data_IF_809642843815
#
_entry.id   IF_809642843815
#
_cell.length_a   1.000
_cell.length_b   1.000
_cell.length_c   1.000
_cell.angle_alpha   90.00
_cell.angle_beta   90.00
_cell.angle_gamma   90.00
#
_symmetry.space_group_name_H-M   'P 1'
#
loop_
_entity.id
_entity.type
_entity.pdbx_description
1 polymer ?
#
# COMPACT_ATOMS: atom_id res chain seq x y z
N UNK A 1 -10.50 -1.84 -7.11
CA UNK A 1 -10.07 -2.19 -5.79
C UNK A 1 -9.18 -1.33 -5.13
N UNK A 2 -9.25 -0.95 -4.16
CA UNK A 2 -8.33 -0.33 -3.08
C UNK A 2 -7.19 -1.18 -1.92
N UNK A 3 -6.23 -0.62 -2.63
CA UNK A 3 -5.13 -1.75 -1.71
C UNK A 3 -4.73 -0.72 -0.77
N UNK A 4 -4.04 -1.14 0.14
CA UNK A 4 -3.18 -0.42 1.59
C UNK A 4 -1.70 -1.46 1.34
N UNK A 5 -0.28 -0.65 1.10
CA UNK A 5 0.95 -0.99 0.69
C UNK A 5 1.33 -0.23 2.38
N UNK A 6 2.00 -1.19 3.55
CA UNK A 6 2.64 -0.75 4.84
C UNK A 6 3.52 -0.31 4.68
N UNK A 7 4.10 0.43 4.70
CA UNK A 7 4.98 0.98 4.96
C UNK A 7 6.30 0.86 6.54
N UNK A 8 7.09 0.36 6.45
CA UNK A 8 7.98 0.44 7.83
C UNK A 8 9.09 1.16 7.39
N UNK A 9 10.00 1.18 8.88
CA UNK A 9 11.07 2.05 8.58
C UNK A 9 12.15 0.99 8.05
N UNK A 10 12.88 1.42 7.12
CA UNK A 10 13.46 0.49 6.14
C UNK A 10 13.05 -0.20 5.29
N UNK A 11 11.77 -0.22 5.17
CA UNK A 11 10.96 -1.08 4.03
C UNK A 11 11.85 -0.64 2.34
N UNK A 12 11.95 -1.37 1.49
CA UNK A 12 12.96 -1.58 0.09
C UNK A 12 12.02 -1.34 -0.86
N UNK A 13 10.66 -2.38 -0.75
CA UNK A 13 10.24 -2.35 -2.36
C UNK A 13 8.70 -1.94 -1.70
N UNK A 14 8.15 -0.80 -0.98
CA UNK A 14 6.84 -0.36 -0.60
C UNK A 14 6.54 0.51 -1.91
N UNK A 15 7.45 1.42 -2.88
CA UNK A 15 7.30 1.72 -3.49
C UNK A 15 7.08 1.22 -4.96
N UNK A 16 7.44 0.27 -4.60
CA UNK A 16 7.54 -0.69 -6.05
C UNK A 16 6.09 -1.29 -6.34
N UNK A 17 6.03 -2.24 -4.96
CA UNK A 17 4.67 -2.34 -4.78
C UNK A 17 2.84 -1.30 -4.86
N UNK A 18 3.72 0.12 -4.63
CA UNK A 18 2.69 1.20 -5.02
C UNK A 18 2.40 1.37 -6.64
N UNK A 19 3.56 1.40 -6.94
CA UNK A 19 3.92 1.69 -8.69
C UNK A 19 2.58 0.34 -9.10
N UNK A 20 3.56 -0.93 -8.90
CA UNK A 20 2.88 -2.08 -9.32
C UNK A 20 1.08 -1.97 -9.58
N UNK A 21 0.51 -1.78 -8.47
CA UNK A 21 -0.94 -1.84 -8.28
C UNK A 21 -1.29 -0.64 -9.20
N UNK A 22 -0.92 0.86 -9.44
CA UNK A 22 -1.01 1.61 -9.98
C UNK A 22 -1.33 1.76 -11.48
N UNK A 23 -0.06 1.05 -11.94
CA UNK A 23 0.57 1.05 -13.53
C UNK A 23 0.31 -0.13 -14.21
N UNK A 24 0.14 -1.44 -13.18
CA UNK A 24 -0.27 -2.94 -13.92
C UNK A 24 -1.54 -3.23 -14.03
N UNK A 25 -1.94 -2.90 -12.43
CA UNK A 25 -3.04 -4.00 -12.14
C UNK A 25 -4.62 -2.48 -12.29
N UNK A 26 -3.66 -0.80 -12.34
CA UNK A 26 -4.53 0.43 -12.90
C UNK A 26 -5.61 0.60 -11.24
N UNK A 27 -5.32 -0.30 -10.02
CA UNK A 27 -6.02 0.09 -9.05
C UNK A 27 -5.37 1.30 -7.93
N UNK A 28 -6.26 1.28 -7.41
CA UNK A 28 -5.85 3.11 -6.12
C UNK A 28 -5.27 2.30 -5.06
N UNK A 29 -4.04 2.29 -5.01
CA UNK A 29 -3.23 2.04 -3.95
C UNK A 29 -2.59 3.04 -3.05
N UNK A 30 -2.66 2.60 -1.57
CA UNK A 30 -2.65 3.99 -0.67
C UNK A 30 -1.48 3.38 -0.09
N UNK A 31 -0.31 4.31 0.69
CA UNK A 31 0.70 4.06 1.22
C UNK A 31 0.12 3.81 3.25
N UNK A 32 0.45 3.04 3.71
CA UNK A 32 0.06 2.77 4.91
C UNK A 32 0.96 3.43 6.18
N UNK A 33 0.90 4.04 6.96
CA UNK A 33 2.45 4.04 8.11
C UNK A 33 1.82 2.84 9.16
N UNK A 34 3.02 2.07 8.89
CA UNK A 34 2.69 1.06 10.14
C UNK A 34 2.30 1.41 11.49
N UNK A 35 2.14 2.24 11.98
CA UNK A 35 2.27 3.24 13.59
C UNK A 35 0.74 3.51 13.52
N UNK A 36 -0.12 3.86 12.01
CA UNK A 36 -1.53 4.38 11.70
C UNK A 36 -2.40 3.22 12.57
N UNK A 37 -3.68 3.94 13.07
CA UNK A 37 -4.18 3.07 13.70
C UNK A 37 -5.59 2.23 12.85
N UNK A 38 -5.58 3.14 11.42
CA UNK A 38 -6.64 2.84 10.78
C UNK A 38 -6.21 2.45 9.26
N UNK A 39 -6.60 1.45 8.59
CA UNK A 39 -6.45 0.81 7.12
C UNK A 39 -7.07 1.81 5.95
N UNK A 40 -7.20 2.89 6.55
CA UNK A 40 -8.35 4.11 5.48
C UNK A 40 -8.92 3.44 4.78
N UNK A 41 -9.70 2.08 5.10
CA UNK A 41 -10.81 1.51 4.13
C UNK A 41 -10.24 1.28 2.86
N UNK A 42 -9.09 -0.09 2.55
CA UNK A 42 -9.17 -0.97 1.66
C UNK A 42 -9.33 -1.81 1.91
N UNK A 43 -9.32 -2.63 1.04
CA UNK A 43 -10.42 -3.93 0.48
C UNK A 43 -8.89 -5.03 0.92
N UNK A 44 -7.63 -4.49 0.42
CA UNK A 44 -6.70 -5.65 0.59
C UNK A 44 -5.31 -4.67 1.22
N UNK A 45 -4.81 -5.72 1.43
CA UNK A 45 -3.37 -5.12 2.36
C UNK A 45 -1.67 -6.22 1.52
N UNK A 46 -0.71 -5.00 1.67
CA UNK A 46 0.20 -6.07 0.52
C UNK A 46 1.52 -5.32 2.08
N UNK A 47 1.82 -6.54 2.42
CA UNK A 47 2.70 -6.28 3.94
C UNK A 47 3.97 -5.86 3.17
#
# INVERSE_FOLDING_TARGET
MRWGVVVFPGSLDDRDALRATERILGDEAVALWHKDRDLRGVDCVIL
#
